data_IF_515386302481
#
_entry.id   IF_515386302481
#
_cell.length_a   1.000
_cell.length_b   1.000
_cell.length_c   1.000
_cell.angle_alpha   90.00
_cell.angle_beta   90.00
_cell.angle_gamma   90.00
#
_symmetry.space_group_name_H-M   'P 1'
#
loop_
_entity.id
_entity.type
_entity.pdbx_description
1 polymer ?
#
# COMPACT_ATOMS: atom_id res chain seq x y z
N UNK A 1 30.16 15.98 -69.12
CA UNK A 1 29.81 14.52 -68.70
C UNK A 1 30.56 14.30 -67.36
N UNK A 2 29.91 14.23 -66.36
CA UNK A 2 29.15 13.83 -65.48
C UNK A 2 28.79 14.57 -64.50
N UNK A 3 27.24 15.12 -63.77
CA UNK A 3 27.04 16.03 -62.89
C UNK A 3 26.93 14.98 -61.62
N UNK A 4 27.03 15.17 -60.03
CA UNK A 4 27.05 14.58 -59.11
C UNK A 4 26.35 15.74 -58.33
N UNK A 5 25.01 14.98 -58.31
CA UNK A 5 24.03 15.99 -57.23
C UNK A 5 24.12 15.31 -55.88
N UNK A 6 24.77 16.27 -54.56
CA UNK A 6 24.48 15.80 -53.08
C UNK A 6 23.35 16.27 -52.47
N UNK A 7 22.55 15.08 -52.34
CA UNK A 7 21.20 14.84 -51.40
C UNK A 7 21.89 15.32 -50.11
N UNK A 8 21.19 16.46 -49.38
CA UNK A 8 21.54 16.61 -48.12
C UNK A 8 20.56 16.18 -47.35
N UNK A 9 20.22 14.93 -46.62
CA UNK A 9 19.36 14.40 -45.61
C UNK A 9 19.46 15.13 -44.67
N UNK A 10 18.66 15.78 -44.30
CA UNK A 10 18.25 16.30 -42.84
C UNK A 10 17.72 15.53 -42.06
N UNK A 11 18.62 15.00 -41.32
CA UNK A 11 18.37 14.01 -39.87
C UNK A 11 17.19 14.51 -39.32
N UNK A 12 15.86 14.26 -39.09
CA UNK A 12 14.66 15.14 -37.91
C UNK A 12 15.37 14.32 -36.50
N UNK A 13 16.05 15.03 -35.42
CA UNK A 13 16.16 14.44 -34.17
C UNK A 13 15.02 14.26 -34.05
N UNK A 14 13.63 13.29 -33.50
CA UNK A 14 13.02 12.96 -32.84
C UNK A 14 13.64 13.55 -31.35
N UNK A 15 13.70 14.64 -30.84
CA UNK A 15 13.96 14.90 -29.56
C UNK A 15 12.92 14.24 -28.41
N UNK A 16 13.50 13.25 -27.78
CA UNK A 16 12.82 12.25 -27.19
C UNK A 16 12.21 13.00 -26.35
N UNK A 17 10.73 13.43 -25.93
CA UNK A 17 10.10 13.82 -24.63
C UNK A 17 10.76 13.34 -23.05
N UNK A 18 11.10 13.89 -22.91
CA UNK A 18 11.36 13.61 -21.04
C UNK A 18 10.45 12.77 -20.61
N UNK A 19 10.64 11.13 -20.35
CA UNK A 19 9.97 10.52 -19.61
C UNK A 19 10.17 11.01 -18.32
N UNK A 20 8.92 11.95 -17.75
CA UNK A 20 8.54 12.32 -16.50
C UNK A 20 8.72 11.19 -15.47
N UNK A 21 10.13 11.21 -14.56
CA UNK A 21 10.71 10.57 -13.67
C UNK A 21 9.49 10.43 -12.52
N UNK A 22 10.14 9.27 -11.79
CA UNK A 22 9.16 8.95 -10.40
C UNK A 22 8.71 10.25 -9.80
N UNK A 23 7.42 10.31 -9.82
CA UNK A 23 6.54 11.84 -9.44
C UNK A 23 7.16 12.14 -8.00
N UNK A 24 7.68 13.56 -8.03
CA UNK A 24 8.25 13.96 -7.24
C UNK A 24 7.17 14.35 -5.91
N UNK A 25 7.40 14.38 -5.07
CA UNK A 25 6.78 14.71 -3.86
C UNK A 25 6.04 15.79 -3.98
N UNK A 26 6.22 17.08 -4.53
CA UNK A 26 5.97 18.54 -4.71
C UNK A 26 4.95 18.11 -5.46
N UNK A 27 5.06 17.54 -6.69
CA UNK A 27 4.04 17.63 -7.65
C UNK A 27 2.61 16.58 -7.00
N UNK A 28 3.13 15.90 -6.60
CA UNK A 28 2.15 14.73 -5.15
C UNK A 28 1.08 15.84 -4.34
N UNK A 29 1.78 16.69 -4.06
CA UNK A 29 1.45 17.86 -2.79
C UNK A 29 0.86 18.57 -3.51
N UNK A 30 0.94 19.22 -4.80
CA UNK A 30 0.11 20.33 -5.78
C UNK A 30 -1.16 19.66 -6.23
N UNK A 31 -1.33 18.23 -6.70
CA UNK A 31 -2.44 17.86 -7.01
C UNK A 31 -3.23 17.63 -6.03
N UNK A 32 -2.59 17.29 -4.57
CA UNK A 32 -4.11 17.36 -3.71
C UNK A 32 -4.93 18.01 -3.42
N UNK A 33 -4.82 19.55 -3.95
CA UNK A 33 -5.70 20.24 -3.97
C UNK A 33 -6.84 20.00 -5.48
N UNK A 34 -6.99 19.15 -5.95
CA UNK A 34 -7.76 18.50 -6.89
C UNK A 34 -9.02 17.06 -6.01
N UNK A 35 -8.47 16.82 -4.49
CA UNK A 35 -9.28 15.71 -4.04
C UNK A 35 -9.77 16.78 -2.62
N UNK A 36 -10.77 15.70 -2.25
CA UNK A 36 -11.65 16.23 -1.48
C UNK A 36 -11.03 16.26 0.37
N UNK A 37 -10.07 15.51 0.15
CA UNK A 37 -9.40 15.16 1.72
C UNK A 37 -7.86 14.63 1.37
N UNK A 38 -6.83 14.86 2.28
CA UNK A 38 -5.70 14.35 2.37
C UNK A 38 -5.09 13.21 1.84
N UNK A 39 -6.29 12.34 1.72
CA UNK A 39 -6.18 10.76 1.24
C UNK A 39 -6.06 10.21 -0.01
N UNK A 40 -6.51 11.75 -0.82
CA UNK A 40 -6.83 11.72 -2.36
C UNK A 40 -7.48 9.89 -2.91
N UNK A 41 -8.27 10.10 -2.07
CA UNK A 41 -9.31 8.72 -2.21
C UNK A 41 -10.65 9.50 -3.38
N UNK A 42 -11.23 10.40 -3.73
CA UNK A 42 -11.93 11.22 -3.76
C UNK A 42 -11.56 12.31 -4.04
N UNK A 43 -12.46 12.82 -5.54
CA UNK A 43 -11.86 14.40 -6.07
C UNK A 43 -13.20 15.54 -5.61
N UNK A 44 -12.69 16.70 -5.82
CA UNK A 44 -13.83 17.65 -6.03
C UNK A 44 -14.42 18.12 -6.44
N UNK A 45 -16.43 18.15 -6.11
CA UNK A 45 -16.62 18.47 -6.82
C UNK A 45 -16.42 19.89 -8.13
N UNK A 46 -16.75 19.03 -8.96
CA UNK A 46 -16.03 20.16 -10.26
C UNK A 46 -15.20 19.87 -11.15
N UNK A 47 -14.25 18.85 -10.71
CA UNK A 47 -13.02 18.20 -11.18
C UNK A 47 -13.47 17.02 -11.93
N UNK A 48 -13.43 17.83 -13.28
CA UNK A 48 -13.95 17.25 -14.55
C UNK A 48 -12.15 16.20 -15.37
N UNK A 49 -13.01 15.77 -16.67
CA UNK A 49 -12.30 15.42 -17.37
C UNK A 49 -11.26 16.28 -17.97
N UNK A 50 -11.08 17.32 -18.58
CA UNK A 50 -10.64 18.63 -19.02
C UNK A 50 -9.87 19.29 -17.90
N UNK A 51 -9.73 19.10 -16.80
CA UNK A 51 -8.53 19.40 -15.69
C UNK A 51 -7.44 18.60 -15.63
N UNK A 52 -7.40 16.99 -16.51
CA UNK A 52 -6.38 15.83 -16.17
C UNK A 52 -5.27 16.13 -16.86
N UNK A 53 -5.69 17.58 -17.55
CA UNK A 53 -4.10 18.10 -18.36
C UNK A 53 -3.33 19.32 -16.92
N UNK A 54 -3.48 19.01 -15.83
CA UNK A 54 -3.51 20.55 -15.12
C UNK A 54 -2.90 19.78 -13.73
N UNK A 55 -3.09 18.18 -13.93
CA UNK A 55 -2.06 17.82 -12.76
C UNK A 55 -0.54 17.11 -13.29
N UNK A 56 0.09 17.71 -12.65
CA UNK A 56 1.32 17.77 -12.22
C UNK A 56 2.40 16.25 -12.44
N UNK A 57 1.65 15.48 -11.38
CA UNK A 57 2.07 14.05 -11.14
C UNK A 57 1.17 13.26 -12.07
N UNK A 58 2.16 12.20 -12.71
CA UNK A 58 1.03 11.25 -13.72
C UNK A 58 0.55 10.40 -13.01
N UNK A 59 0.97 9.89 -11.95
CA UNK A 59 0.50 8.79 -11.27
C UNK A 59 -1.39 9.35 -10.37
N UNK A 60 -1.05 10.82 -9.82
CA UNK A 60 -2.45 11.33 -9.32
C UNK A 60 -3.31 11.79 -10.75
N UNK A 61 -2.73 12.59 -11.75
CA UNK A 61 -3.35 12.21 -12.68
C UNK A 61 -4.43 10.97 -13.34
N UNK A 62 -3.50 9.55 -12.92
CA UNK A 62 -3.72 8.43 -13.67
C UNK A 62 -5.48 7.84 -12.54
N UNK A 63 -5.03 8.52 -11.33
CA UNK A 63 -6.00 8.15 -10.41
C UNK A 63 -7.07 9.25 -10.68
N UNK A 64 -7.33 10.21 -11.01
CA UNK A 64 -8.22 11.19 -10.73
C UNK A 64 -8.83 10.82 -12.40
N UNK A 65 -8.32 10.67 -13.59
CA UNK A 65 -8.91 9.56 -14.34
C UNK A 65 -9.68 8.54 -14.49
N UNK A 66 -9.23 7.38 -13.59
CA UNK A 66 -9.83 6.48 -13.07
C UNK A 66 -11.32 6.64 -12.56
N UNK A 67 -10.78 7.39 -10.90
CA UNK A 67 -12.18 7.98 -10.30
C UNK A 67 -13.53 8.73 -10.86
N UNK A 68 -13.03 9.45 -12.52
CA UNK A 68 -13.65 9.92 -13.17
C UNK A 68 -14.69 8.89 -13.79
N UNK A 69 -13.82 7.91 -14.70
CA UNK A 69 -14.84 7.08 -15.37
C UNK A 69 -15.01 5.75 -14.77
N UNK A 70 -15.14 5.44 -13.16
CA UNK A 70 -15.48 4.69 -12.68
C UNK A 70 -14.75 3.12 -12.59
N UNK A 71 -12.93 3.32 -12.94
CA UNK A 71 -12.46 2.12 -13.10
C UNK A 71 -11.23 2.44 -12.23
N UNK A 72 -11.18 3.12 -11.35
CA UNK A 72 -10.36 3.03 -10.04
C UNK A 72 -10.90 2.24 -8.80
N UNK A 73 -10.43 0.85 -8.76
CA UNK A 73 -11.28 -0.04 -8.25
C UNK A 73 -10.65 0.52 -6.69
N UNK A 74 -11.21 0.41 -5.70
CA UNK A 74 -10.83 1.43 -3.89
C UNK A 74 -10.74 0.25 -3.03
N UNK A 75 -11.33 -1.17 -3.43
CA UNK A 75 -11.41 -2.03 -2.64
C UNK A 75 -10.60 -1.99 -1.61
N UNK A 76 -9.09 -2.27 -1.76
CA UNK A 76 -8.25 -2.49 -0.80
C UNK A 76 -7.23 -1.79 -1.12
N UNK A 77 -7.01 -0.56 -2.17
CA UNK A 77 -6.54 0.22 -1.76
C UNK A 77 -6.70 1.35 -1.17
N UNK A 78 -8.00 1.86 -0.86
CA UNK A 78 -8.07 3.26 -0.33
C UNK A 78 -8.77 2.68 0.91
N UNK A 79 -8.96 2.50 2.14
CA UNK A 79 -9.89 2.28 3.11
C UNK A 79 -9.97 3.06 4.21
N UNK A 80 -10.72 3.13 5.60
CA UNK A 80 -10.49 3.67 6.44
C UNK A 80 -9.99 2.90 7.64
N UNK A 81 -9.09 3.14 8.77
CA UNK A 81 -8.52 2.24 9.49
C UNK A 81 -8.77 2.61 10.73
N UNK A 82 -9.40 2.06 11.41
CA UNK A 82 -9.71 2.13 13.55
C UNK A 82 -8.32 2.13 14.36
N UNK A 83 -8.21 2.66 15.05
CA UNK A 83 -7.61 2.58 16.07
C UNK A 83 -7.71 1.53 16.84
N UNK A 84 -6.84 0.73 17.56
CA UNK A 84 -6.61 -0.51 18.13
C UNK A 84 -5.86 -0.23 19.92
N UNK A 85 -6.40 -0.56 20.74
CA UNK A 85 -5.56 -0.74 21.86
C UNK A 85 -3.71 -0.85 22.05
N UNK A 86 -3.02 0.23 22.41
CA UNK A 86 -1.33 -0.16 22.08
C UNK A 86 -1.23 -1.20 23.52
N UNK A 87 -0.07 -1.79 23.73
CA UNK A 87 0.51 -2.54 24.14
C UNK A 87 0.59 -2.09 25.73
N UNK A 88 0.59 -0.68 26.00
CA UNK A 88 0.25 -0.01 27.50
C UNK A 88 -1.04 0.10 27.64
N UNK A 89 -1.77 0.12 26.87
CA UNK A 89 -3.19 0.01 26.98
C UNK A 89 -3.90 -1.05 27.38
N UNK A 90 -3.28 -2.18 27.36
CA UNK A 90 -3.64 -3.60 27.32
C UNK A 90 -3.02 -3.96 28.52
N UNK A 91 -1.83 -3.73 28.84
CA UNK A 91 -0.90 -4.15 30.28
C UNK A 91 -1.50 -3.75 31.29
N UNK A 92 -2.33 -2.15 31.10
CA UNK A 92 -2.79 -1.59 32.11
C UNK A 92 -4.25 -2.63 32.17
N UNK A 93 -4.71 -2.32 31.30
CA UNK A 93 -6.38 -3.14 31.22
C UNK A 93 -6.27 -4.37 31.91
N UNK A 94 -5.33 -4.83 31.29
CA UNK A 94 -5.71 -6.61 31.16
C UNK A 94 -4.56 -7.16 31.91
N UNK A 95 -3.78 -6.54 32.05
CA UNK A 95 -1.96 -6.98 32.63
C UNK A 95 -1.21 -7.73 30.84
N UNK A 96 -1.60 -7.57 30.39
CA UNK A 96 -1.09 -8.23 29.24
C UNK A 96 -0.52 -7.00 28.06
N UNK A 97 0.85 -6.80 28.04
CA UNK A 97 1.65 -5.65 27.65
C UNK A 97 1.75 -6.46 26.19
N UNK A 98 2.64 -7.53 25.72
CA UNK A 98 2.75 -7.54 24.33
C UNK A 98 2.19 -9.39 24.10
N UNK A 99 1.16 -9.30 24.09
CA UNK A 99 0.32 -10.56 23.68
C UNK A 99 -0.26 -10.77 22.62
N UNK A 100 -0.51 -9.60 21.69
CA UNK A 100 -1.57 -9.58 20.71
C UNK A 100 -0.74 -9.38 20.02
N UNK A 101 -1.48 -9.69 18.50
CA UNK A 101 -0.91 -9.27 17.02
C UNK A 101 -0.36 -7.72 17.03
N UNK A 102 0.35 -7.81 16.37
CA UNK A 102 0.58 -6.02 15.59
C UNK A 102 0.35 -5.83 14.29
N UNK A 103 -0.35 -6.65 13.45
CA UNK A 103 -1.13 -6.63 12.40
C UNK A 103 -2.19 -6.62 12.03
N UNK A 104 -3.21 -6.55 13.00
CA UNK A 104 -4.56 -5.83 12.87
C UNK A 104 -5.43 -5.51 11.73
N UNK A 105 -4.54 -4.15 11.21
CA UNK A 105 -5.54 -3.37 10.34
C UNK A 105 -4.72 -3.94 9.16
N UNK A 106 -4.91 -4.95 8.68
CA UNK A 106 -4.79 -5.77 7.50
C UNK A 106 -5.28 -4.82 6.10
N UNK A 107 -4.42 -4.27 5.22
CA UNK A 107 -4.82 -3.81 4.07
C UNK A 107 -5.34 -4.34 2.90
N UNK A 108 -5.05 -5.66 2.56
CA UNK A 108 -4.83 -6.41 1.15
C UNK A 108 -3.80 -6.10 0.34
N UNK A 109 -2.80 -5.18 0.32
CA UNK A 109 -1.66 -4.57 -0.40
C UNK A 109 -0.39 -5.12 -0.28
N UNK A 110 0.22 -5.19 -1.68
CA UNK A 110 1.70 -5.95 -1.49
C UNK A 110 2.09 -4.86 -2.07
N UNK A 111 3.53 -4.43 -1.42
CA UNK A 111 4.38 -3.09 -1.57
C UNK A 111 5.61 -4.13 -2.05
N UNK A 112 5.99 -3.95 -3.62
CA UNK A 112 7.81 -4.42 -3.34
C UNK A 112 8.67 -3.56 -3.34
N UNK A 113 9.84 -4.48 -3.42
CA UNK A 113 11.15 -3.27 -3.05
C UNK A 113 11.08 -2.12 -3.43
N UNK A 114 11.52 -1.35 -3.12
CA UNK A 114 11.79 0.01 -3.69
C UNK A 114 10.49 1.28 -3.61
N UNK A 115 10.41 2.56 -3.73
CA UNK A 115 9.89 3.67 -3.76
C UNK A 115 8.09 3.13 -3.55
N UNK A 116 7.32 3.89 -3.27
CA UNK A 116 5.89 3.77 -2.93
C UNK A 116 5.27 4.87 -2.50
N UNK A 117 4.17 5.23 -3.07
CA UNK A 117 3.31 6.58 -2.99
C UNK A 117 2.22 5.84 -2.11
N UNK A 118 1.72 7.09 -0.47
CA UNK A 118 1.04 6.68 0.15
C UNK A 118 0.11 7.61 0.63
N UNK A 119 -0.99 7.97 0.68
CA UNK A 119 -1.88 9.14 0.99
C UNK A 119 -2.94 8.85 2.40
N UNK A 120 -2.01 9.83 3.43
CA UNK A 120 -2.54 10.00 4.51
C UNK A 120 -3.67 10.70 4.95
N UNK A 121 -4.88 10.40 5.45
CA UNK A 121 -5.91 11.78 5.42
C UNK A 121 -5.83 11.94 6.88
N UNK A 122 -6.58 13.09 7.34
CA UNK A 122 -6.85 13.65 9.11
C UNK A 122 -6.26 12.72 9.90
N UNK A 123 -5.03 12.69 10.76
CA UNK A 123 -4.68 11.91 11.76
C UNK A 123 -5.13 12.28 13.12
N UNK A 124 -5.46 13.39 13.38
CA UNK A 124 -5.63 14.11 14.36
C UNK A 124 -4.60 14.51 15.37
N UNK A 125 -3.42 14.30 14.75
CA UNK A 125 -2.13 13.95 15.55
C UNK A 125 -1.36 12.80 15.78
N UNK A 126 -2.28 12.06 15.74
CA UNK A 126 -1.70 10.41 16.40
C UNK A 126 -0.70 10.23 14.87
N UNK A 127 0.31 9.64 15.38
CA UNK A 127 1.20 8.87 14.73
C UNK A 127 0.86 7.33 14.16
N UNK A 128 0.92 7.19 12.92
CA UNK A 128 0.93 5.81 12.19
C UNK A 128 1.76 5.41 11.47
N UNK A 129 2.01 4.51 11.27
CA UNK A 129 3.53 3.98 10.52
C UNK A 129 2.60 2.44 9.65
N UNK A 130 3.24 2.44 8.36
CA UNK A 130 3.45 1.20 7.83
C UNK A 130 4.29 -0.27 8.52
N UNK A 131 3.53 -1.29 8.70
CA UNK A 131 4.61 -2.97 8.87
C UNK A 131 4.53 -3.04 7.87
N UNK A 132 5.60 -3.82 7.53
CA UNK A 132 6.03 -5.02 6.35
C UNK A 132 6.59 -6.37 6.92
N UNK A 133 6.06 -7.33 7.45
CA UNK A 133 6.63 -8.36 7.61
C UNK A 133 7.02 -9.37 6.53
N UNK A 134 8.85 -9.77 7.04
CA UNK A 134 8.86 -10.85 6.28
C UNK A 134 8.31 -12.08 6.45
N UNK A 135 6.99 -12.46 6.22
CA UNK A 135 6.36 -13.84 6.39
C UNK A 135 6.82 -15.03 6.24
N UNK A 136 7.42 -14.86 4.96
CA UNK A 136 8.40 -15.97 4.37
C UNK A 136 9.94 -15.88 4.64
N UNK A 137 10.39 -15.56 5.55
CA UNK A 137 11.83 -15.89 5.97
C UNK A 137 12.42 -16.93 6.12
N UNK A 138 13.46 -17.52 5.88
CA UNK A 138 14.16 -18.57 5.62
C UNK A 138 15.04 -18.37 6.76
N UNK A 139 15.98 -19.46 7.45
CA UNK A 139 17.63 -19.36 7.85
C UNK A 139 18.51 -19.03 6.55
N UNK A 140 19.54 -18.87 6.77
CA UNK A 140 20.17 -18.72 5.68
C UNK A 140 20.45 -20.26 5.12
N UNK A 141 21.06 -20.57 4.08
CA UNK A 141 21.34 -21.73 3.60
C UNK A 141 21.89 -22.37 3.95
N UNK A 142 21.49 -24.25 4.36
CA UNK A 142 22.23 -24.65 4.94
C UNK A 142 22.66 -24.52 6.62
N UNK A 143 22.14 -23.68 7.15
CA UNK A 143 21.38 -23.59 8.42
C UNK A 143 20.23 -24.17 8.98
N UNK A 144 20.02 -24.95 10.05
CA UNK A 144 18.73 -25.70 10.54
C UNK A 144 18.43 -24.33 11.06
N UNK A 145 16.75 -24.05 11.23
CA UNK A 145 16.01 -23.25 11.84
C UNK A 145 16.03 -23.05 13.10
N UNK A 146 16.88 -24.07 13.39
CA UNK A 146 17.08 -23.57 15.42
C UNK A 146 18.42 -23.23 15.31
N UNK A 147 19.07 -23.33 14.83
CA UNK A 147 20.55 -22.42 14.26
C UNK A 147 20.50 -21.02 13.89
N UNK A 148 19.28 -20.56 13.08
CA UNK A 148 19.30 -19.23 12.73
C UNK A 148 20.20 -17.99 13.34
N UNK A 149 21.21 -17.40 13.05
CA UNK A 149 21.83 -16.23 13.56
C UNK A 149 21.02 -15.13 13.68
N UNK A 150 20.27 -14.98 13.13
CA UNK A 150 19.23 -13.98 13.33
C UNK A 150 18.13 -14.19 14.40
N UNK A 151 18.03 -15.40 15.37
CA UNK A 151 17.13 -15.85 15.76
C UNK A 151 15.46 -16.21 15.58
N UNK A 152 14.84 -16.91 15.86
CA UNK A 152 13.45 -17.07 15.37
C UNK A 152 12.63 -16.10 14.78
N UNK A 153 12.77 -14.74 15.56
CA UNK A 153 11.89 -14.01 15.84
C UNK A 153 11.16 -13.22 14.15
N UNK A 154 9.85 -13.05 14.38
CA UNK A 154 9.56 -12.44 12.67
C UNK A 154 10.34 -11.02 12.70
N UNK A 155 11.36 -10.86 11.11
CA UNK A 155 11.49 -9.91 10.86
C UNK A 155 10.69 -8.77 9.88
N UNK A 156 10.37 -7.18 10.25
CA UNK A 156 9.43 -6.48 9.83
C UNK A 156 10.56 -5.06 9.17
N UNK A 157 10.05 -4.16 8.17
CA UNK A 157 10.09 -3.41 8.21
C UNK A 157 9.13 -1.96 8.89
N UNK A 158 9.31 -1.48 9.70
CA UNK A 158 8.47 -0.14 10.05
C UNK A 158 8.44 1.17 9.29
N UNK A 159 7.75 1.86 8.96
CA UNK A 159 7.98 3.13 8.24
C UNK A 159 6.68 4.52 8.72
N UNK A 160 7.20 5.16 9.55
CA UNK A 160 6.58 6.30 9.69
C UNK A 160 5.63 6.73 8.93
N UNK A 161 4.48 7.74 9.01
CA UNK A 161 3.80 7.54 8.00
C UNK A 161 2.94 9.22 8.46
N UNK A 162 2.93 10.31 7.56
CA UNK A 162 2.47 11.81 8.09
C UNK A 162 1.39 11.99 7.38
N UNK A 163 0.10 12.78 7.79
CA UNK A 163 -0.82 13.40 6.77
C UNK A 163 -0.53 13.55 5.67
N UNK A 164 -1.03 13.71 4.68
CA UNK A 164 -0.65 13.68 3.03
C UNK A 164 0.02 13.05 2.57
N UNK A 165 0.52 13.29 1.32
CA UNK A 165 1.88 12.82 0.42
C UNK A 165 3.25 11.86 1.39
N UNK A 166 2.97 10.78 1.70
CA UNK A 166 4.21 9.70 1.73
C UNK A 166 5.00 9.29 0.73
N UNK A 167 6.05 9.40 0.23
CA UNK A 167 6.67 8.24 -0.32
C UNK A 167 7.94 7.21 0.38
N UNK A 168 7.25 6.37 0.17
CA UNK A 168 7.95 5.46 1.21
C UNK A 168 8.75 4.29 0.29
N UNK A 169 9.95 3.79 1.39
CA UNK A 169 11.19 3.07 0.73
C UNK A 169 11.28 1.63 1.16
N UNK A 170 10.86 0.91 0.72
CA UNK A 170 10.28 -1.03 1.16
C UNK A 170 11.74 -1.29 0.62
N UNK A 171 12.33 -1.96 1.65
CA UNK A 171 13.58 -2.76 1.76
C UNK A 171 13.24 -4.06 1.13
N UNK A 172 12.29 -4.98 1.83
CA UNK A 172 11.91 -6.03 1.41
C UNK A 172 10.61 -6.25 1.14
N UNK A 173 9.86 -6.63 -0.12
CA UNK A 173 8.67 -6.28 -0.46
C UNK A 173 7.93 -7.67 0.33
N UNK A 174 6.31 -7.45 0.18
CA UNK A 174 5.95 -7.94 1.42
C UNK A 174 4.38 -7.68 1.61
N UNK A 175 3.68 -8.23 2.08
CA UNK A 175 2.17 -7.63 2.62
C UNK A 175 2.20 -6.61 3.29
N UNK A 176 1.28 -5.29 3.41
CA UNK A 176 1.61 -4.25 3.86
C UNK A 176 0.34 -4.07 5.09
N UNK A 177 0.91 -3.82 6.66
CA UNK A 177 -0.51 -3.31 7.58
C UNK A 177 -0.40 -2.17 7.58
N UNK A 178 -1.44 -1.35 8.15
CA UNK A 178 -1.70 -0.09 8.71
C UNK A 178 -1.31 0.00 10.49
N UNK A 179 -0.15 -0.11 11.05
CA UNK A 179 0.26 0.17 12.38
C UNK A 179 -0.41 0.87 12.89
N UNK A 180 -1.36 0.99 13.59
CA UNK A 180 -2.32 2.11 14.36
C UNK A 180 -2.97 1.58 16.00
N UNK A 181 -2.08 1.73 16.35
CA UNK A 181 -1.97 2.00 17.91
C UNK A 181 -2.06 2.81 18.80
N UNK A 182 -3.15 2.91 19.39
CA UNK A 182 -3.09 4.37 20.67
C UNK A 182 -3.59 4.09 21.76
N UNK A 183 -2.98 4.85 22.86
CA UNK A 183 -3.85 4.38 24.62
C UNK A 183 -4.75 4.34 24.57
N UNK A 184 -5.78 5.51 23.98
CA UNK A 184 -7.31 5.66 24.41
C UNK A 184 -7.76 5.76 22.91
N UNK A 185 -8.25 4.14 22.17
CA UNK A 185 -8.88 4.05 21.29
C UNK A 185 -10.49 4.77 21.11
N UNK A 186 -11.31 4.96 21.99
CA UNK A 186 -12.52 5.33 22.07
C UNK A 186 -12.74 6.52 21.80
N UNK A 187 -11.01 7.29 21.54
CA UNK A 187 -11.47 9.14 21.56
C UNK A 187 -10.70 9.37 20.10
N UNK A 188 -10.10 8.26 19.40
CA UNK A 188 -9.27 8.48 18.54
C UNK A 188 -9.89 8.39 17.18
N UNK A 189 -9.39 9.08 16.07
CA UNK A 189 -9.94 9.67 14.98
C UNK A 189 -9.70 7.99 14.11
N UNK A 190 -10.80 7.48 13.55
CA UNK A 190 -10.72 6.62 11.83
C UNK A 190 -10.05 7.14 11.20
N UNK A 191 -8.38 6.60 10.49
CA UNK A 191 -7.48 7.07 9.54
C UNK A 191 -7.67 6.81 8.27
N UNK A 192 -8.17 7.60 7.03
CA UNK A 192 -8.29 7.34 6.38
C UNK A 192 -6.84 7.09 5.45
N UNK A 193 -6.85 6.32 4.42
CA UNK A 193 -5.62 5.62 3.99
C UNK A 193 -5.36 5.11 2.47
N UNK A 194 -4.80 5.46 1.39
CA UNK A 194 -4.87 5.70 0.24
C UNK A 194 -3.15 4.81 -0.71
N UNK A 195 -3.60 3.56 -1.16
CA UNK A 195 -2.11 3.14 -1.70
C UNK A 195 -2.44 3.65 -3.46
N UNK A 196 -2.35 4.21 -3.98
CA UNK A 196 -1.96 4.51 -5.17
C UNK A 196 -0.98 3.91 -6.39
N UNK A 197 0.15 3.14 -5.31
CA UNK A 197 0.96 2.04 -5.73
C UNK A 197 0.73 0.67 -5.09
N UNK A 198 2.05 -0.23 -5.69
CA UNK A 198 1.71 -1.76 -5.07
C UNK A 198 0.69 -2.63 -5.89
N UNK A 199 0.39 -3.81 -5.40
CA UNK A 199 -0.19 -4.61 -6.20
C UNK A 199 -1.35 -4.77 -5.08
N UNK A 200 -2.40 -5.00 -5.50
CA UNK A 200 -3.47 -5.83 -4.76
C UNK A 200 -3.60 -7.42 -4.25
N UNK A 201 -3.42 -7.59 -3.38
CA UNK A 201 -3.51 -9.01 -3.28
C UNK A 201 -5.00 -9.31 -2.76
N UNK A 202 -5.28 -8.39 -2.04
CA UNK A 202 -6.82 -8.93 -1.24
C UNK A 202 -6.54 -9.60 0.13
N UNK A 203 -7.45 -9.97 0.89
CA UNK A 203 -7.52 -10.36 2.30
C UNK A 203 -9.14 -10.73 2.32
N UNK A 204 -9.09 -12.11 3.19
CA UNK A 204 -10.61 -12.42 3.94
C UNK A 204 -10.79 -12.08 4.95
N UNK A 205 -12.38 -11.59 4.97
CA UNK A 205 -12.98 -11.19 6.33
C UNK A 205 -14.34 -11.92 6.28
N UNK A 206 -14.20 -13.35 7.51
CA UNK A 206 -15.29 -14.01 7.76
C UNK A 206 -16.79 -12.97 8.03
N UNK A 207 -16.71 -11.97 7.89
CA UNK A 207 -17.74 -11.20 8.16
C UNK A 207 -18.12 -10.91 7.00
N UNK A 208 -17.73 -10.43 5.96
CA UNK A 208 -18.20 -10.22 4.10
C UNK A 208 -17.74 -11.16 3.31
N UNK A 209 -16.93 -12.30 3.54
CA UNK A 209 -16.68 -13.06 2.48
C UNK A 209 -17.49 -14.56 2.13
N UNK A 210 -17.52 -14.91 1.21
CA UNK A 210 -18.07 -16.66 1.76
C UNK A 210 -17.01 -17.52 0.86
N UNK A 211 -17.33 -18.27 0.68
CA UNK A 211 -15.97 -19.63 0.85
C UNK A 211 -15.76 -19.86 -1.42
N UNK A 212 -16.66 -18.64 -1.91
CA UNK A 212 -16.31 -18.65 -3.35
C UNK A 212 -14.98 -17.39 -3.41
N UNK A 213 -15.55 -16.49 -2.85
CA UNK A 213 -14.70 -15.52 -2.52
C UNK A 213 -13.74 -15.68 -2.01
N UNK A 214 -13.09 -16.86 -0.71
CA UNK A 214 -12.08 -17.62 -0.26
C UNK A 214 -10.78 -18.08 -1.46
N UNK A 215 -12.20 -19.14 -2.54
CA UNK A 215 -11.24 -19.95 -3.51
C UNK A 215 -10.86 -18.39 -4.66
N UNK A 216 -11.25 -17.53 -4.99
CA UNK A 216 -11.38 -16.70 -5.78
C UNK A 216 -9.98 -15.46 -5.19
N UNK A 217 -9.91 -15.01 -4.08
CA UNK A 217 -8.99 -14.29 -3.50
C UNK A 217 -7.21 -15.37 -3.16
N UNK A 218 -7.95 -16.77 -3.09
CA UNK A 218 -7.13 -17.81 -3.45
C UNK A 218 -6.14 -17.60 -5.40
N UNK A 219 -7.30 -17.77 -5.82
CA UNK A 219 -6.73 -17.91 -7.32
C UNK A 219 -6.10 -16.56 -8.11
N UNK A 220 -6.71 -15.49 -7.49
CA UNK A 220 -6.00 -13.89 -7.74
C UNK A 220 -4.82 -13.94 -6.79
N UNK A 221 -4.43 -14.26 -5.67
CA UNK A 221 -3.22 -14.05 -4.94
C UNK A 221 -1.85 -13.68 -5.80
N UNK A 222 -1.39 -12.60 -5.33
CA UNK A 222 -0.22 -12.42 -5.90
C UNK A 222 0.70 -12.36 -4.99
N UNK A 223 0.68 -12.27 -3.59
CA UNK A 223 1.48 -12.71 -3.20
C UNK A 223 1.97 -14.23 -2.60
N UNK A 224 2.53 -14.89 -1.84
CA UNK A 224 2.67 -16.16 -1.45
C UNK A 224 1.78 -16.49 -0.07
N UNK A 225 1.50 -15.46 0.48
CA UNK A 225 0.60 -14.89 1.64
C UNK A 225 -0.70 -14.90 1.47
N UNK A 226 -1.80 -15.04 2.15
CA UNK A 226 -3.27 -14.53 2.04
C UNK A 226 -3.10 -14.54 3.40
N UNK A 227 -4.03 -13.21 3.48
CA UNK A 227 -4.56 -12.71 5.33
C UNK A 227 -5.82 -13.26 5.27
N UNK A 228 -6.18 -13.75 6.50
CA UNK A 228 -8.43 -14.12 6.56
C UNK A 228 -8.05 -13.41 8.23
N UNK A 229 -9.57 -13.18 8.64
CA UNK A 229 -9.75 -12.36 9.56
C UNK A 229 -11.12 -12.70 10.24
N UNK A 230 -11.14 -13.76 11.10
CA UNK A 230 -11.97 -13.82 11.69
C UNK A 230 -12.04 -12.93 12.78
N UNK A 231 -12.76 -13.27 13.76
CA UNK A 231 -14.09 -12.50 14.84
C UNK A 231 -12.84 -11.52 15.87
N UNK A 232 -11.92 -12.85 16.56
CA UNK A 232 -10.89 -12.59 16.97
C UNK A 232 -9.48 -13.10 16.96
N UNK A 233 -9.06 -13.48 15.88
CA UNK A 233 -8.41 -14.04 15.39
C UNK A 233 -7.64 -13.42 13.68
N UNK A 234 -6.35 -13.18 13.82
CA UNK A 234 -5.82 -13.30 12.18
C UNK A 234 -5.01 -14.14 12.12
N UNK A 235 -5.02 -14.45 10.74
CA UNK A 235 -4.15 -15.32 9.94
C UNK A 235 -3.50 -15.30 8.79
N UNK A 236 -1.77 -15.16 8.57
CA UNK A 236 -1.40 -15.04 7.69
C UNK A 236 -0.99 -16.85 6.91
N UNK A 237 -1.90 -17.14 5.90
CA UNK A 237 -1.71 -18.29 5.27
C UNK A 237 -0.74 -18.11 3.77
N UNK A 238 -0.04 -19.19 4.00
CA UNK A 238 1.08 -19.51 2.52
C UNK A 238 -0.28 -20.03 1.71
N UNK A 239 -0.57 -19.52 0.65
CA UNK A 239 -1.65 -19.82 0.03
C UNK A 239 -0.97 -21.31 -1.05
N UNK A 240 0.13 -21.47 -1.07
CA UNK A 240 0.82 -22.80 -1.64
C UNK A 240 0.15 -24.15 -0.78
N UNK A 241 -0.95 -23.89 0.43
CA UNK A 241 -1.11 -25.41 1.07
C UNK A 241 -2.39 -25.42 1.26
N UNK A 242 -3.12 -24.28 0.21
CA UNK A 242 -4.73 -23.95 -0.31
C UNK A 242 -5.11 -24.40 -1.80
N UNK A 243 -3.71 -24.57 -2.34
CA UNK A 243 -3.83 -24.95 -3.91
C UNK A 243 -3.63 -26.64 -4.26
N UNK A 244 -4.18 -27.58 -3.22
CA UNK A 244 -3.76 -28.71 -3.40
C UNK A 244 -5.02 -29.40 -3.42
N UNK A 245 -5.60 -29.35 -4.81
CA UNK A 245 -6.56 -29.96 -5.31
C UNK A 245 -6.61 -29.89 -6.66
#
# INVERSE_FOLDING_TARGET
MTKSTFLLTTAILLGALPCKGADDIDALKADMSFFTEPSCRELNDGVGKGDLGRFESDLLAKVASGLLNGKYDKTYRAADYEPYPSSRALQKAIKLGDGFSRYENITGMVLDAGKHVVFVGKTGGTEISLRIPEWMRKPPEGVKPDKDPNGWGLKSQTIKLRKGANVVDVEEGGLVYVSYFVDEPEGAPTIPVHFPTGKVNGYFDASKHDNDDWNRLLGDAVSPILDARGKHIQVAYPVKWFNVH
#
